data_IF_469480582908
#
_entry.id   IF_469480582908
#
_cell.length_a   1.000
_cell.length_b   1.000
_cell.length_c   1.000
_cell.angle_alpha   90.00
_cell.angle_beta   90.00
_cell.angle_gamma   90.00
#
_symmetry.space_group_name_H-M   'P 1'
#
loop_
_entity.id
_entity.type
_entity.pdbx_description
1 polymer ?
#
# COMPACT_ATOMS: atom_id res chain seq x y z
N UNK A 1 -5.74 -9.97 3.75
CA UNK A 1 -6.89 -9.92 3.50
C UNK A 1 -7.77 -10.72 3.42
N UNK A 2 -8.13 -11.99 4.31
CA UNK A 2 -8.89 -13.27 3.91
C UNK A 2 -10.34 -13.08 3.47
N UNK A 3 -10.74 -14.11 2.66
CA UNK A 3 -11.67 -14.19 2.05
C UNK A 3 -12.76 -13.99 2.94
N UNK A 4 -12.84 -14.83 4.52
CA UNK A 4 -13.71 -14.85 5.56
C UNK A 4 -14.03 -13.60 6.16
N UNK A 5 -12.97 -12.28 6.06
CA UNK A 5 -13.36 -11.19 6.38
C UNK A 5 -14.21 -10.48 5.38
N UNK A 6 -14.22 -10.77 4.17
CA UNK A 6 -15.20 -10.01 3.08
C UNK A 6 -16.01 -10.96 3.31
N UNK A 7 -16.47 -12.20 3.41
CA UNK A 7 -17.87 -12.80 3.92
C UNK A 7 -18.71 -12.01 4.64
N UNK A 8 -17.91 -12.26 5.70
CA UNK A 8 -18.63 -11.35 7.09
C UNK A 8 -19.11 -10.12 6.63
N UNK A 9 -18.11 -9.01 6.18
CA UNK A 9 -19.02 -7.93 6.25
C UNK A 9 -20.06 -7.93 4.96
N UNK A 10 -20.25 -8.39 3.79
CA UNK A 10 -21.27 -8.80 2.64
C UNK A 10 -22.30 -9.38 3.85
N UNK A 11 -22.21 -10.33 4.33
CA UNK A 11 -23.07 -11.09 5.42
C UNK A 11 -24.05 -10.19 6.09
N UNK A 12 -23.19 -9.03 6.66
CA UNK A 12 -23.73 -7.44 7.72
C UNK A 12 -24.49 -7.18 6.77
N UNK A 13 -23.79 -6.95 5.47
CA UNK A 13 -24.15 -5.41 4.86
C UNK A 13 -25.60 -5.84 4.16
N UNK A 14 -25.61 -6.88 3.08
CA UNK A 14 -26.37 -7.74 2.58
C UNK A 14 -27.75 -8.36 3.48
N UNK A 15 -27.50 -8.79 4.73
CA UNK A 15 -28.52 -9.48 5.16
C UNK A 15 -28.84 -10.94 4.75
N UNK A 16 -27.40 -11.33 3.96
CA UNK A 16 -27.79 -13.09 3.50
C UNK A 16 -26.65 -13.56 3.99
N UNK A 17 -26.80 -14.94 4.25
CA UNK A 17 -25.14 -15.89 4.01
C UNK A 17 -24.95 -15.47 2.94
N UNK A 18 -23.43 -15.53 3.38
CA UNK A 18 -22.17 -15.79 2.25
C UNK A 18 -21.50 -16.95 2.95
N UNK A 19 -20.91 -17.49 1.57
CA UNK A 19 -20.86 -18.77 1.93
C UNK A 19 -19.84 -19.33 1.51
N UNK A 20 -19.78 -18.53 -0.04
CA UNK A 20 -18.61 -19.34 -1.39
C UNK A 20 -17.56 -18.14 -1.44
N UNK A 21 -16.50 -18.15 -1.80
CA UNK A 21 -15.69 -17.56 -2.27
C UNK A 21 -15.82 -16.81 -3.94
N UNK A 22 -16.45 -18.05 -4.38
CA UNK A 22 -17.34 -17.11 -5.74
C UNK A 22 -18.11 -16.57 -5.74
N UNK A 23 -19.24 -16.43 -4.31
CA UNK A 23 -20.11 -16.00 -4.32
C UNK A 23 -19.95 -14.44 -4.63
N UNK A 24 -21.25 -13.95 -5.65
CA UNK A 24 -21.04 -12.58 -6.45
C UNK A 24 -21.86 -11.50 -5.68
N UNK A 25 -21.39 -10.26 -5.51
CA UNK A 25 -22.07 -9.02 -4.70
C UNK A 25 -23.21 -8.62 -5.46
N UNK A 26 -23.63 -9.02 -6.81
CA UNK A 26 -25.04 -8.28 -6.77
C UNK A 26 -25.95 -9.47 -6.91
N UNK A 27 -25.36 -11.45 -7.81
CA UNK A 27 -26.06 -12.00 -7.37
C UNK A 27 -26.82 -12.35 -6.32
N UNK A 28 -25.85 -12.10 -4.60
CA UNK A 28 -26.33 -11.37 -3.71
C UNK A 28 -27.38 -10.36 -3.35
N UNK A 29 -27.81 -10.26 -4.19
CA UNK A 29 -29.03 -8.85 -4.45
C UNK A 29 -28.55 -7.47 -3.45
N UNK A 30 -26.87 -7.55 -3.70
CA UNK A 30 -25.96 -5.93 -3.57
C UNK A 30 -26.58 -4.74 -5.09
N UNK A 31 -26.65 -3.43 -4.10
CA UNK A 31 -27.10 -2.73 -4.78
C UNK A 31 -25.80 -1.72 -4.44
N UNK A 32 -26.27 -0.39 -5.33
CA UNK A 32 -25.35 0.83 -4.82
C UNK A 32 -25.22 1.95 -3.69
N UNK A 33 -26.56 1.49 -2.73
CA UNK A 33 -26.15 1.94 -1.22
C UNK A 33 -25.25 0.54 -0.09
N UNK A 34 -25.33 -0.16 -0.76
CA UNK A 34 -24.96 -1.47 0.09
C UNK A 34 -23.21 -1.43 -0.34
N UNK A 35 -23.08 -1.19 -1.67
CA UNK A 35 -22.06 -1.36 -2.10
C UNK A 35 -20.82 0.17 -1.32
N UNK A 36 -21.94 1.00 -1.54
CA UNK A 36 -20.56 2.56 -0.53
C UNK A 36 -20.96 2.07 0.62
N UNK A 37 -21.48 1.37 1.39
CA UNK A 37 -21.66 0.97 2.40
C UNK A 37 -20.34 -0.12 2.77
N UNK A 38 -19.62 -1.03 2.14
CA UNK A 38 -18.83 -1.84 1.41
C UNK A 38 -17.65 -1.22 1.80
N UNK A 39 -17.86 -0.29 0.75
CA UNK A 39 -16.35 0.57 0.39
C UNK A 39 -15.80 1.41 1.46
N UNK A 40 -17.14 2.07 2.47
CA UNK A 40 -16.84 2.62 3.51
C UNK A 40 -16.22 1.69 4.72
N UNK A 41 -16.76 0.47 5.05
CA UNK A 41 -15.96 -0.44 5.90
C UNK A 41 -15.15 -0.71 5.44
N UNK A 42 -14.54 -1.10 4.24
CA UNK A 42 -13.13 -1.31 3.65
C UNK A 42 -12.15 -0.43 4.40
N UNK A 43 -12.22 0.77 3.91
CA UNK A 43 -11.48 2.01 4.78
C UNK A 43 -11.49 1.96 6.03
N UNK A 44 -12.72 2.23 6.45
CA UNK A 44 -12.33 2.13 8.08
C UNK A 44 -11.55 0.89 8.62
N UNK A 45 -11.78 -0.08 8.19
CA UNK A 45 -12.12 -1.52 9.03
C UNK A 45 -10.45 -1.63 8.65
N UNK A 46 -9.82 -1.45 7.63
CA UNK A 46 -8.65 -2.24 6.77
C UNK A 46 -7.66 -1.01 6.39
N UNK A 47 -7.70 0.11 6.66
CA UNK A 47 -7.08 1.31 5.75
C UNK A 47 -7.29 1.53 4.22
N UNK A 48 -7.63 0.68 3.55
CA UNK A 48 -7.41 0.26 2.12
C UNK A 48 -8.92 1.00 1.46
N UNK A 49 -8.28 1.85 0.48
CA UNK A 49 -8.75 3.01 -0.32
C UNK A 49 -9.32 1.91 -1.71
N UNK A 50 -10.41 1.24 -1.67
CA UNK A 50 -10.62 0.55 -3.01
C UNK A 50 -10.98 0.95 -4.18
N UNK A 51 -10.63 1.46 -5.21
CA UNK A 51 -10.76 2.05 -6.41
C UNK A 51 -12.00 1.52 -6.82
N UNK A 52 -12.91 2.75 -7.40
CA UNK A 52 -14.15 2.73 -7.83
C UNK A 52 -14.22 1.59 -9.40
N UNK A 53 -13.05 1.52 -9.79
CA UNK A 53 -13.12 0.88 -10.99
C UNK A 53 -13.69 -0.53 -10.68
N UNK A 54 -13.20 -1.08 -9.80
CA UNK A 54 -13.55 -2.79 -8.90
C UNK A 54 -15.13 -2.95 -9.36
N UNK A 55 -16.34 -1.65 -9.02
CA UNK A 55 -17.22 -1.91 -9.26
C UNK A 55 -17.73 -1.86 -10.91
N UNK A 56 -17.27 -1.47 -11.68
CA UNK A 56 -17.16 -1.72 -12.94
C UNK A 56 -16.85 -3.00 -13.64
N UNK A 57 -16.18 -3.74 -13.04
CA UNK A 57 -16.04 -5.09 -13.63
C UNK A 57 -16.95 -6.04 -13.49
N UNK A 58 -18.02 -5.87 -13.75
CA UNK A 58 -19.18 -6.76 -14.00
C UNK A 58 -19.60 -7.78 -12.92
N UNK A 59 -18.63 -8.63 -12.99
CA UNK A 59 -18.70 -9.26 -11.41
C UNK A 59 -18.15 -8.91 -10.38
N UNK A 60 -18.37 -9.05 -9.44
CA UNK A 60 -17.56 -8.89 -7.80
C UNK A 60 -17.99 -10.19 -7.13
N UNK A 61 -17.00 -10.57 -7.05
CA UNK A 61 -16.85 -12.45 -6.12
C UNK A 61 -16.12 -12.12 -5.04
N UNK A 62 -16.24 -12.64 -3.30
CA UNK A 62 -15.83 -12.56 -2.34
C UNK A 62 -14.08 -12.83 -2.79
N UNK A 63 -14.07 -13.58 -3.87
CA UNK A 63 -12.30 -13.51 -3.73
C UNK A 63 -11.63 -12.30 -4.44
N UNK A 64 -12.43 -11.72 -5.58
CA UNK A 64 -12.16 -10.71 -5.92
C UNK A 64 -11.90 -9.50 -5.30
N UNK A 65 -13.35 -9.05 -4.45
CA UNK A 65 -13.25 -8.41 -3.64
C UNK A 65 -11.87 -8.50 -2.45
N UNK A 66 -11.45 -9.53 -1.78
CA UNK A 66 -10.04 -9.80 -1.33
C UNK A 66 -9.13 -9.40 -1.75
N UNK A 67 -8.84 -9.93 -3.12
CA UNK A 67 -7.75 -9.42 -3.94
C UNK A 67 -7.46 -7.94 -3.99
N UNK A 68 -8.35 -7.01 -4.54
CA UNK A 68 -8.59 -5.92 -4.94
C UNK A 68 -8.24 -5.02 -3.37
N UNK A 69 -8.40 -6.00 -2.40
CA UNK A 69 -8.39 -5.29 -1.14
C UNK A 69 -7.06 -4.99 -0.76
N UNK A 70 -6.34 -6.74 -1.26
CA UNK A 70 -4.97 -6.52 -1.12
C UNK A 70 -3.63 -5.74 -1.94
N UNK A 71 -4.31 -5.58 -2.83
CA UNK A 71 -3.52 -4.69 -3.95
C UNK A 71 -3.70 -3.21 -3.58
N UNK A 72 -4.90 -2.88 -3.37
CA UNK A 72 -4.99 -1.10 -2.25
C UNK A 72 -4.08 -1.23 -1.34
N UNK A 73 -4.08 -2.62 -0.50
CA UNK A 73 -2.51 -1.95 0.70
C UNK A 73 -1.42 -1.84 0.28
N UNK A 74 -1.23 -2.81 -1.00
CA UNK A 74 0.40 -3.10 -1.39
C UNK A 74 0.53 -1.94 -2.09
N UNK A 75 -0.34 -0.95 -3.21
CA UNK A 75 0.04 0.05 -3.53
C UNK A 75 0.16 1.51 -2.83
N UNK A 76 -0.90 1.51 -1.60
CA UNK A 76 -0.40 2.41 -0.48
C UNK A 76 0.94 2.07 0.34
N UNK A 77 1.62 0.90 0.39
CA UNK A 77 2.27 0.95 0.79
C UNK A 77 3.44 1.18 0.06
N UNK A 78 3.57 0.85 -1.10
CA UNK A 78 4.53 1.44 -2.27
C UNK A 78 4.54 2.32 -2.03
N UNK A 79 3.55 3.65 -2.41
CA UNK A 79 3.99 4.78 -2.51
C UNK A 79 4.00 5.55 -1.04
N UNK A 80 4.04 4.87 0.30
CA UNK A 80 4.64 5.53 1.30
C UNK A 80 6.34 4.91 1.00
N UNK A 81 6.65 4.00 0.67
CA UNK A 81 8.32 3.75 0.45
C UNK A 81 8.80 4.57 -0.64
N UNK A 82 8.16 4.54 -1.68
CA UNK A 82 8.72 5.82 -2.49
C UNK A 82 8.94 6.95 -1.99
N UNK A 83 7.83 7.86 -1.20
CA UNK A 83 8.08 9.00 -0.33
C UNK A 83 9.42 8.95 0.50
N UNK A 84 9.59 7.99 1.21
CA UNK A 84 10.44 7.71 2.18
C UNK A 84 11.59 7.91 1.34
N UNK A 85 11.61 7.01 0.50
CA UNK A 85 13.24 7.03 -0.44
C UNK A 85 13.93 8.20 -1.21
N UNK A 86 11.87 9.10 -1.72
CA UNK A 86 12.98 9.82 -2.07
C UNK A 86 13.33 11.28 -1.23
N UNK A 87 12.97 11.15 0.04
CA UNK A 87 13.30 12.38 1.03
C UNK A 87 14.66 11.68 1.73
N UNK A 88 14.92 10.22 1.57
CA UNK A 88 16.43 9.81 1.70
C UNK A 88 17.59 10.24 0.83
N UNK A 89 16.72 9.97 -0.61
CA UNK A 89 17.59 10.27 -1.67
C UNK A 89 17.87 11.78 -2.06
N UNK A 90 17.07 12.71 -1.71
CA UNK A 90 17.22 14.46 -1.42
C UNK A 90 18.63 14.46 -0.44
N UNK A 91 18.37 14.16 0.67
CA UNK A 91 19.06 14.17 1.67
C UNK A 91 20.79 13.79 1.82
N UNK A 92 20.83 12.45 0.81
CA UNK A 92 22.16 12.23 0.54
C UNK A 92 22.95 13.29 -0.78
N UNK A 93 21.88 13.66 -1.21
CA UNK A 93 22.30 14.16 -2.57
C UNK A 93 22.99 15.77 -1.71
N UNK A 94 21.73 16.59 -1.57
CA UNK A 94 22.64 17.17 -0.33
C UNK A 94 24.13 17.47 0.14
N UNK A 95 24.46 16.42 0.69
CA UNK A 95 25.80 15.72 1.55
C UNK A 95 27.01 15.85 0.14
N UNK A 96 25.93 15.21 -0.72
CA UNK A 96 26.71 15.09 -2.23
C UNK A 96 27.46 16.65 -2.45
N UNK A 97 26.49 17.17 -2.99
CA UNK A 97 26.48 18.43 -3.37
C UNK A 97 27.41 19.16 -2.72
N UNK A 98 27.50 19.28 -1.24
CA UNK A 98 28.38 19.88 0.37
C UNK A 98 29.88 19.68 -0.88
N UNK A 99 30.03 18.07 -0.47
CA UNK A 99 31.24 17.46 -0.83
C UNK A 99 31.82 17.82 -2.31
N UNK A 100 31.55 17.89 -3.03
CA UNK A 100 31.73 18.32 -4.10
C UNK A 100 32.17 20.21 -4.73
N UNK A 101 31.26 20.95 -3.83
CA UNK A 101 31.70 22.38 -3.72
C UNK A 101 32.49 22.06 -2.80
N UNK A 102 33.97 21.21 -2.16
CA UNK A 102 35.16 21.74 -1.32
C UNK A 102 36.08 21.40 -2.24
N UNK A 103 37.09 22.36 -1.98
CA UNK A 103 38.22 22.81 -2.98
C UNK A 103 38.92 21.17 -2.50
N UNK A 104 39.82 20.85 -4.07
CA UNK A 104 40.26 19.34 -3.76
C UNK A 104 41.23 19.00 -2.92
N UNK A 105 41.62 19.69 -2.07
CA UNK A 105 42.35 19.61 -0.97
C UNK A 105 41.98 19.01 0.37
N UNK A 106 40.66 19.33 1.06
CA UNK A 106 40.15 19.28 2.40
C UNK A 106 39.60 17.88 2.33
N UNK A 107 39.29 16.97 1.25
CA UNK A 107 38.51 15.54 1.66
C UNK A 107 39.33 14.74 3.00
N UNK A 108 40.44 14.91 2.47
CA UNK A 108 41.68 14.26 3.51
C UNK A 108 41.31 14.78 4.72
N UNK A 109 40.78 15.87 5.31
CA UNK A 109 40.80 15.99 6.96
C UNK A 109 39.47 15.70 7.31
N UNK A 110 38.32 15.59 6.50
CA UNK A 110 37.03 14.91 6.98
C UNK A 110 37.37 13.21 6.80
N UNK A 111 37.92 12.67 6.18
CA UNK A 111 38.43 11.23 6.02
C UNK A 111 40.09 10.89 7.11
N UNK A 112 40.61 11.83 7.20
CA UNK A 112 41.83 12.16 8.53
C UNK A 112 41.60 12.14 9.80
N UNK A 113 40.54 10.73 10.40
CA UNK A 113 40.24 10.70 11.51
C UNK A 113 40.20 9.62 12.25
N UNK A 114 40.85 8.57 11.76
CA UNK A 114 41.63 7.11 12.86
C UNK A 114 42.35 6.45 11.85
N UNK A 115 44.06 6.63 12.09
CA UNK A 115 44.74 5.75 11.74
C UNK A 115 43.44 4.16 12.35
N UNK A 116 43.50 3.56 10.97
CA UNK A 116 43.54 2.00 10.54
C UNK A 116 44.35 1.04 9.66
N UNK A 117 45.28 0.68 10.42
CA UNK A 117 46.51 0.20 9.43
C UNK A 117 45.59 -1.01 8.96
N UNK A 118 45.32 -0.66 7.19
CA UNK A 118 45.33 -1.98 6.44
C UNK A 118 46.55 -2.37 5.95
N UNK A 119 47.05 -2.84 6.44
CA UNK A 119 48.37 -4.07 6.12
C UNK A 119 47.97 -5.66 6.57
N UNK A 120 47.83 -6.47 5.51
CA UNK A 120 48.10 -7.66 5.43
C UNK A 120 46.53 -8.03 5.42
#
# INVERSE_FOLDING_TARGET
MNEQQVMRLWSEILGVPVTSPEDDFFDLGGQSLAMVQFLARVESEFGAALPIEVLFAGDLTVAGAARAIEQSLEDELEDELEDELEDELEDVAGLLAEVDRLPGGEIRALLGGKDRTWQG
#
